data_IF_741931692056
#
_entry.id   IF_741931692056
#
_cell.length_a   1.000
_cell.length_b   1.000
_cell.length_c   1.000
_cell.angle_alpha   90.00
_cell.angle_beta   90.00
_cell.angle_gamma   90.00
#
_symmetry.space_group_name_H-M   'P 1'
#
loop_
_entity.id
_entity.type
_entity.pdbx_description
1 polymer ?
#
# COMPACT_ATOMS: atom_id res chain seq x y z
N UNK A 1 21.34 2.09 16.77
CA UNK A 1 20.28 2.24 16.34
C UNK A 1 19.67 1.74 15.24
N UNK A 2 19.36 0.53 15.44
CA UNK A 2 19.24 -0.36 14.08
C UNK A 2 17.53 0.16 13.82
N UNK A 3 17.58 0.37 12.81
CA UNK A 3 16.18 0.85 12.00
C UNK A 3 15.58 -0.38 12.57
N UNK A 4 14.38 0.03 13.00
CA UNK A 4 12.93 -0.63 13.32
C UNK A 4 12.61 -1.18 12.04
N UNK A 5 13.15 -3.03 11.74
CA UNK A 5 12.46 -3.25 10.52
C UNK A 5 10.82 -2.81 10.36
N UNK A 6 10.96 -2.12 9.17
CA UNK A 6 9.36 -1.67 8.96
C UNK A 6 8.88 -2.87 8.44
N UNK A 7 7.38 -2.89 9.62
CA UNK A 7 6.78 -4.11 8.80
C UNK A 7 6.30 -4.42 7.58
N UNK A 8 6.85 -5.95 7.22
CA UNK A 8 6.45 -5.91 5.77
C UNK A 8 5.15 -6.10 5.32
N UNK A 9 4.12 -5.54 5.93
CA UNK A 9 3.18 -5.08 5.26
C UNK A 9 3.27 -3.60 6.12
N UNK A 10 3.06 -2.50 5.23
CA UNK A 10 3.03 -1.04 5.49
C UNK A 10 2.15 -0.10 4.51
N UNK A 11 1.92 0.86 4.52
CA UNK A 11 0.74 1.67 4.16
C UNK A 11 1.06 1.62 2.72
N UNK A 12 2.13 1.90 2.05
CA UNK A 12 3.21 2.20 0.89
C UNK A 12 2.76 0.80 0.43
N UNK A 13 3.01 -0.58 0.67
CA UNK A 13 3.15 -1.68 0.17
C UNK A 13 1.06 -1.92 -0.22
N UNK A 14 0.77 -1.91 0.97
CA UNK A 14 -0.76 -1.58 0.61
C UNK A 14 -1.17 -1.04 -0.72
N UNK A 15 -0.92 0.06 -0.73
CA UNK A 15 -1.33 1.44 -1.48
C UNK A 15 -0.54 0.58 -2.88
N UNK A 16 0.21 0.18 -3.18
CA UNK A 16 1.25 -0.71 -4.44
C UNK A 16 0.19 -1.48 -4.84
N UNK A 17 0.07 -3.07 -4.00
CA UNK A 17 -1.04 -3.97 -3.98
C UNK A 17 -2.46 -3.34 -4.84
N UNK A 18 -2.90 -2.10 -4.08
CA UNK A 18 -4.32 -1.39 -4.44
C UNK A 18 -3.92 -0.94 -5.62
N UNK A 19 -2.90 -0.21 -6.19
CA UNK A 19 -2.66 0.63 -7.85
C UNK A 19 -2.32 -0.53 -8.75
N UNK A 20 -1.61 -1.60 -8.29
CA UNK A 20 -1.35 -2.49 -9.29
C UNK A 20 -2.67 -3.31 -9.67
N UNK A 21 -3.80 -4.04 -8.22
CA UNK A 21 -4.99 -4.29 -8.82
C UNK A 21 -5.96 -4.04 -9.09
N UNK A 22 -6.08 -2.69 -9.05
CA UNK A 22 -7.00 -1.44 -9.42
C UNK A 22 -6.48 -0.72 -10.84
N UNK A 23 -5.69 -0.83 -11.13
CA UNK A 23 -5.03 -0.38 -12.11
C UNK A 23 -5.38 -1.67 -13.56
N UNK A 24 -5.01 -2.78 -13.22
CA UNK A 24 -4.60 -3.86 -13.93
C UNK A 24 -6.50 -3.93 -14.34
N UNK A 25 -7.17 -4.20 -13.30
CA UNK A 25 -8.55 -4.46 -13.22
C UNK A 25 -8.98 -3.31 -14.72
N UNK A 26 -8.85 -1.96 -14.10
CA UNK A 26 -9.31 -1.24 -15.36
C UNK A 26 -8.81 -0.67 -16.43
N UNK A 27 -7.40 -1.61 -16.55
CA UNK A 27 -6.56 -1.73 -17.67
C UNK A 27 -7.48 -2.97 -18.80
N UNK A 28 -7.98 -4.08 -17.85
CA UNK A 28 -8.14 -5.38 -18.66
C UNK A 28 -9.77 -5.37 -18.61
N UNK A 29 -10.61 -4.46 -17.71
CA UNK A 29 -12.42 -5.08 -17.95
C UNK A 29 -12.74 -4.55 -18.76
N UNK A 30 -12.59 -4.10 -19.94
CA UNK A 30 -13.05 -4.20 -21.24
C UNK A 30 -12.93 -5.42 -22.29
N UNK A 31 -11.81 -6.21 -22.00
CA UNK A 31 -11.83 -7.11 -22.42
C UNK A 31 -13.19 -8.34 -22.09
N UNK A 32 -12.79 -8.20 -20.83
CA UNK A 32 -13.38 -8.93 -20.38
C UNK A 32 -15.18 -9.24 -20.19
N UNK A 33 -15.26 -7.85 -20.11
CA UNK A 33 -16.68 -7.80 -20.57
C UNK A 33 -17.12 -7.23 -21.98
N UNK A 34 -16.27 -7.29 -23.05
CA UNK A 34 -17.20 -7.50 -24.20
C UNK A 34 -16.81 -8.93 -24.56
N UNK A 35 -15.82 -10.24 -24.33
CA UNK A 35 -16.14 -11.52 -24.22
C UNK A 35 -17.41 -12.10 -23.64
N UNK A 36 -17.69 -11.40 -22.12
CA UNK A 36 -18.89 -12.06 -21.49
C UNK A 36 -20.26 -11.69 -21.41
N UNK A 37 -20.01 -10.47 -22.49
CA UNK A 37 -21.42 -9.48 -22.46
C UNK A 37 -21.48 -8.64 -21.40
N UNK A 38 -20.83 -8.71 -20.55
CA UNK A 38 -21.02 -7.13 -19.21
C UNK A 38 -21.50 -6.10 -19.82
N UNK A 39 -22.12 -5.78 -18.70
CA UNK A 39 -22.62 -4.37 -19.04
C UNK A 39 -21.38 -3.22 -18.71
N UNK A 40 -21.14 -2.44 -19.73
CA UNK A 40 -20.24 -0.74 -19.77
C UNK A 40 -20.59 0.34 -19.37
N UNK A 41 -19.97 1.26 -18.64
CA UNK A 41 -19.90 2.57 -18.42
C UNK A 41 -19.95 3.10 -19.41
N UNK A 42 -20.55 4.00 -19.79
CA UNK A 42 -20.47 5.24 -21.12
C UNK A 42 -18.69 5.69 -21.78
N UNK A 43 -17.75 5.64 -20.39
CA UNK A 43 -16.93 5.79 -20.74
C UNK A 43 -16.08 4.57 -21.13
N UNK A 44 -16.10 3.81 -21.08
CA UNK A 44 -15.72 2.40 -21.66
C UNK A 44 -16.34 2.18 -22.79
N UNK A 45 -17.20 2.40 -23.01
CA UNK A 45 -18.32 1.91 -23.86
C UNK A 45 -17.33 2.86 -25.21
N UNK A 46 -17.64 4.71 -25.11
CA UNK A 46 -16.98 5.49 -26.39
C UNK A 46 -16.19 5.63 -25.91
N UNK A 47 -15.31 6.03 -24.87
CA UNK A 47 -13.83 6.26 -25.07
C UNK A 47 -12.78 5.46 -24.14
N UNK A 48 -13.01 4.23 -24.97
CA UNK A 48 -12.03 2.97 -23.81
C UNK A 48 -10.94 3.33 -23.59
N UNK A 49 -9.80 4.35 -24.11
CA UNK A 49 -8.25 4.65 -24.11
C UNK A 49 -8.20 5.33 -22.74
N UNK A 50 -9.29 6.32 -22.46
CA UNK A 50 -9.19 6.75 -20.87
C UNK A 50 -9.05 5.58 -19.82
N UNK A 51 -9.66 5.16 -19.42
CA UNK A 51 -9.34 4.41 -18.31
C UNK A 51 -8.56 3.05 -18.58
N UNK A 52 -8.29 2.79 -19.84
CA UNK A 52 -6.87 1.99 -19.59
C UNK A 52 -5.81 2.86 -19.71
N UNK A 53 -5.62 3.83 -20.12
CA UNK A 53 -4.25 4.98 -19.44
C UNK A 53 -4.44 4.98 -18.14
N UNK A 54 -5.57 5.25 -17.35
CA UNK A 54 -5.25 5.69 -16.30
C UNK A 54 -4.72 4.18 -15.49
N UNK A 55 -5.62 2.94 -15.77
CA UNK A 55 -4.96 1.82 -15.30
C UNK A 55 -3.45 1.40 -15.43
N UNK A 56 -3.21 1.86 -16.63
CA UNK A 56 -1.87 1.42 -16.69
C UNK A 56 -0.53 2.28 -16.23
N UNK A 57 -1.40 3.64 -16.11
CA UNK A 57 -0.38 4.42 -14.68
C UNK A 57 -0.12 3.70 -13.85
N UNK A 58 -1.73 3.27 -13.02
CA UNK A 58 -1.24 2.91 -11.54
C UNK A 58 -0.76 1.71 -11.08
N UNK A 59 -1.03 1.11 -12.88
CA UNK A 59 0.11 -0.16 -12.79
C UNK A 59 0.99 -0.41 -12.57
N UNK A 60 1.81 1.04 -13.64
CA UNK A 60 2.97 0.95 -14.07
C UNK A 60 3.68 1.70 -12.80
N UNK A 61 3.15 2.36 -11.34
CA UNK A 61 3.40 3.26 -10.68
C UNK A 61 3.55 1.81 -9.65
N UNK A 62 2.33 1.19 -9.53
CA UNK A 62 2.63 -0.39 -8.33
C UNK A 62 3.94 -0.85 -8.96
N UNK A 63 4.17 -1.59 -9.83
CA UNK A 63 5.16 -2.30 -10.46
C UNK A 63 6.86 -1.11 -10.43
N UNK A 64 6.71 -0.49 -10.48
CA UNK A 64 7.88 0.82 -10.31
C UNK A 64 8.42 0.92 -8.55
N UNK A 65 7.10 0.62 -8.35
CA UNK A 65 7.74 0.58 -6.82
C UNK A 65 8.22 -0.64 -6.19
N UNK A 66 7.03 -1.86 -6.77
CA UNK A 66 7.51 -3.03 -5.98
C UNK A 66 8.84 -3.05 -6.69
N UNK A 67 9.45 -3.03 -7.79
CA UNK A 67 10.76 -3.19 -8.10
C UNK A 67 11.90 -2.25 -7.23
N UNK A 68 11.40 -1.10 -7.15
CA UNK A 68 11.97 0.03 -5.86
C UNK A 68 11.88 -0.80 -4.44
N UNK A 69 11.23 -1.41 -4.14
CA UNK A 69 10.90 -2.17 -2.69
C UNK A 69 12.36 -3.26 -2.72
N UNK A 70 12.28 -3.89 -4.05
CA UNK A 70 13.19 -4.99 -4.33
C UNK A 70 12.43 -6.33 -3.92
N UNK A 71 12.82 -7.72 -4.37
CA UNK A 71 12.55 -8.68 -3.96
C UNK A 71 12.29 -9.22 -2.44
N UNK A 72 13.27 -9.13 -1.62
CA UNK A 72 13.45 -9.49 -0.55
C UNK A 72 12.58 -9.11 0.37
N UNK A 73 12.50 -7.74 0.36
CA UNK A 73 11.75 -7.14 1.23
C UNK A 73 9.86 -7.32 0.60
N UNK A 74 9.85 -7.78 -0.27
CA UNK A 74 8.35 -8.24 -0.45
C UNK A 74 7.57 -7.50 -1.91
N UNK A 75 8.75 -6.63 -2.93
CA UNK A 75 8.31 -6.74 -4.07
C UNK A 75 7.08 -7.88 -4.71
N UNK A 76 7.77 -8.59 -4.76
CA UNK A 76 7.00 -9.89 -5.25
C UNK A 76 5.75 -10.22 -4.72
N UNK A 77 5.33 -10.38 -3.25
CA UNK A 77 4.09 -9.73 -3.00
C UNK A 77 3.20 -9.04 -3.56
N UNK A 78 3.73 -7.87 -3.32
CA UNK A 78 3.28 -6.73 -4.56
C UNK A 78 2.33 -7.03 -5.56
N UNK A 79 3.17 -8.11 -6.19
CA UNK A 79 2.77 -8.55 -7.92
C UNK A 79 1.67 -9.33 -7.53
N UNK A 80 2.20 -10.67 -6.60
CA UNK A 80 1.09 -11.70 -6.89
C UNK A 80 -0.21 -11.14 -6.11
N UNK A 81 -0.10 -10.83 -5.30
CA UNK A 81 -1.35 -9.80 -4.30
C UNK A 81 -2.17 -9.20 -5.33
N UNK A 82 -1.33 -8.05 -6.18
CA UNK A 82 -2.01 -6.99 -7.33
C UNK A 82 -2.77 -7.97 -8.09
N UNK A 83 -2.49 -8.77 -8.48
CA UNK A 83 -2.73 -10.02 -9.27
C UNK A 83 -3.91 -10.47 -8.70
N UNK A 84 -3.71 -11.52 -7.82
CA UNK A 84 -4.87 -11.57 -7.38
C UNK A 84 -6.15 -10.58 -6.88
N UNK A 85 -6.23 -9.64 -6.27
CA UNK A 85 -6.95 -8.75 -6.48
C UNK A 85 -7.26 -8.48 -7.12
N UNK A 86 -6.64 -8.03 -8.79
CA UNK A 86 -7.43 -7.81 -9.67
C UNK A 86 -8.18 -8.75 -10.08
N UNK A 87 -7.92 -9.80 -10.26
CA UNK A 87 -9.08 -11.04 -10.60
C UNK A 87 -10.07 -11.41 -9.76
N UNK A 88 -9.99 -11.24 -8.56
CA UNK A 88 -11.40 -10.95 -7.54
C UNK A 88 -12.02 -10.11 -7.63
N UNK A 89 -11.29 -8.59 -7.71
CA UNK A 89 -12.19 -7.38 -8.09
C UNK A 89 -13.22 -7.32 -9.36
N UNK A 90 -12.30 -7.75 -10.34
CA UNK A 90 -13.01 -8.01 -11.61
C UNK A 90 -14.10 -8.96 -11.95
N UNK A 91 -13.09 -10.37 -11.40
CA UNK A 91 -14.21 -11.12 -11.91
C UNK A 91 -15.40 -11.28 -10.82
N UNK A 92 -15.72 -10.72 -9.53
CA UNK A 92 -16.60 -10.66 -8.66
C UNK A 92 -17.56 -9.29 -8.73
N UNK A 93 -17.06 -8.40 -8.79
CA UNK A 93 -17.74 -7.08 -9.05
C UNK A 93 -18.18 -7.35 -10.57
N UNK A 94 -17.91 -7.56 -11.57
CA UNK A 94 -18.01 -7.38 -12.43
C UNK A 94 -18.39 -5.72 -12.84
N UNK A 95 -19.67 -5.41 -13.39
CA UNK A 95 -19.91 -4.15 -13.33
C UNK A 95 -19.37 -3.00 -12.15
N UNK A 96 -19.43 -3.61 -10.70
CA UNK A 96 -19.17 -3.06 -10.12
C UNK A 96 -17.21 -2.43 -9.88
N UNK A 97 -16.87 -3.13 -11.19
CA UNK A 97 -15.41 -2.90 -11.49
C UNK A 97 -15.32 -1.69 -12.01
N UNK A 98 -15.65 -0.80 -12.01
CA UNK A 98 -15.94 0.42 -12.73
C UNK A 98 -15.76 1.62 -11.54
N UNK A 99 -15.79 1.40 -10.61
CA UNK A 99 -15.40 1.71 -9.12
C UNK A 99 -13.86 2.15 -9.38
N UNK A 100 -13.07 1.35 -9.92
CA UNK A 100 -11.54 1.03 -10.24
C UNK A 100 -11.48 2.62 -11.34
N UNK A 101 -12.31 3.35 -11.45
CA UNK A 101 -11.98 4.94 -12.46
C UNK A 101 -11.25 5.29 -11.36
N UNK A 102 -12.06 5.46 -9.80
CA UNK A 102 -11.72 6.51 -9.07
C UNK A 102 -10.62 5.82 -8.11
N UNK A 103 -10.63 4.57 -7.52
CA UNK A 103 -9.60 4.26 -6.86
C UNK A 103 -8.46 3.85 -7.43
N UNK A 104 -8.17 3.73 -8.57
CA UNK A 104 -6.90 3.47 -9.29
C UNK A 104 -6.08 4.82 -9.26
N UNK A 105 -6.82 6.04 -9.38
CA UNK A 105 -6.11 7.18 -9.64
C UNK A 105 -5.90 7.92 -8.02
N UNK A 106 -6.63 7.27 -6.80
CA UNK A 106 -6.47 7.56 -5.69
C UNK A 106 -5.85 7.26 -5.11
N UNK A 107 -5.24 5.79 -5.09
CA UNK A 107 -3.97 4.92 -5.02
C UNK A 107 -3.06 5.23 -5.47
N UNK A 108 -2.71 5.34 -6.70
CA UNK A 108 -2.01 5.92 -7.70
C UNK A 108 -1.55 6.97 -7.37
N UNK A 109 -2.22 8.16 -6.87
CA UNK A 109 -1.88 9.06 -6.19
C UNK A 109 -1.31 9.54 -4.96
N UNK A 110 -1.68 8.46 -4.26
CA UNK A 110 -1.08 8.51 -2.37
C UNK A 110 -0.03 7.87 -2.65
N UNK A 111 0.32 6.32 -3.60
CA UNK A 111 1.49 5.94 -3.43
C UNK A 111 2.44 6.80 -4.10
N UNK A 112 2.60 7.56 -4.98
CA UNK A 112 3.37 8.15 -5.29
C UNK A 112 3.80 9.44 -4.45
N UNK A 113 2.87 10.03 -3.96
CA UNK A 113 3.06 10.94 -2.68
C UNK A 113 3.95 10.45 -1.57
N UNK A 114 3.17 9.49 -1.33
CA UNK A 114 3.90 8.74 -0.17
C UNK A 114 5.06 8.73 -0.07
N UNK A 115 5.87 7.76 -1.52
CA UNK A 115 7.07 7.26 -2.21
C UNK A 115 7.87 8.10 -2.70
N UNK A 116 7.11 9.61 -2.99
CA UNK A 116 8.34 10.22 -3.44
C UNK A 116 8.47 11.80 -2.50
N UNK A 117 7.75 11.85 -1.20
CA UNK A 117 8.01 12.57 -0.24
C UNK A 117 9.16 12.23 0.35
N UNK A 118 9.44 11.29 0.89
CA UNK A 118 10.61 10.90 1.32
C UNK A 118 11.99 11.78 0.86
N UNK A 119 11.83 11.09 -0.38
CA UNK A 119 13.18 11.52 -1.53
C UNK A 119 13.34 13.47 -1.19
N UNK A 120 12.00 13.74 -1.46
CA UNK A 120 12.11 15.26 -1.59
C UNK A 120 11.95 16.34 0.09
N UNK A 121 12.17 15.46 0.98
CA UNK A 121 12.93 15.81 2.22
C UNK A 121 11.23 15.96 3.42
N UNK A 122 10.18 15.61 2.70
CA UNK A 122 9.33 15.85 3.67
C UNK A 122 9.63 14.38 4.30
N UNK A 123 9.50 14.58 5.77
CA UNK A 123 9.73 13.67 6.77
C UNK A 123 8.63 14.09 7.69
N UNK A 124 8.24 12.94 8.09
CA UNK A 124 7.34 13.05 9.10
C UNK A 124 7.52 13.85 10.44
N UNK A 125 7.03 14.94 11.00
CA UNK A 125 6.87 15.62 11.93
C UNK A 125 6.92 14.87 13.09
N UNK A 126 7.68 14.48 13.79
CA UNK A 126 7.81 14.43 15.22
C UNK A 126 6.44 13.80 16.21
N UNK A 127 5.92 14.75 15.82
CA UNK A 127 5.03 14.94 17.23
C UNK A 127 3.86 14.19 16.53
N UNK A 128 4.05 13.45 15.47
CA UNK A 128 2.67 12.31 15.21
C UNK A 128 2.89 10.76 15.38
N UNK A 129 4.46 10.95 15.61
CA UNK A 129 5.11 9.49 15.75
C UNK A 129 5.41 9.27 17.11
N UNK A 130 5.58 10.49 17.91
CA UNK A 130 5.80 9.99 19.32
C UNK A 130 4.46 9.50 20.53
N UNK A 131 5.22 8.68 21.12
CA UNK A 131 4.14 7.48 21.96
C UNK A 131 3.90 8.94 22.86
N UNK A 132 2.37 8.12 24.13
CA UNK A 132 2.20 9.89 24.62
C UNK A 132 2.93 9.60 25.34
N UNK A 133 3.42 8.30 25.97
CA UNK A 133 5.11 8.44 27.18
C UNK A 133 6.27 9.31 26.77
N UNK A 134 6.80 9.44 25.65
CA UNK A 134 7.64 10.40 25.19
C UNK A 134 7.02 11.19 25.18
N UNK A 135 5.85 11.90 24.61
CA UNK A 135 5.46 13.14 25.10
C UNK A 135 5.48 14.03 26.17
N UNK A 136 4.93 12.68 27.19
CA UNK A 136 4.80 12.88 28.20
C UNK A 136 6.48 13.36 29.51
N UNK A 137 7.47 12.55 29.13
CA UNK A 137 8.81 12.62 29.10
C UNK A 137 9.27 14.00 28.91
N UNK A 138 8.69 14.34 27.52
CA UNK A 138 9.35 15.96 27.14
C UNK A 138 9.17 16.78 27.65
N UNK A 139 7.52 16.54 28.32
CA UNK A 139 7.23 17.89 29.31
C UNK A 139 7.59 17.77 30.69
N UNK A 140 8.42 16.46 30.97
CA UNK A 140 8.67 16.57 32.16
C UNK A 140 7.88 15.85 32.98
N UNK A 141 6.89 15.33 32.36
CA UNK A 141 5.88 14.60 33.51
C UNK A 141 6.03 13.11 33.91
N UNK A 142 6.93 12.45 32.98
CA UNK A 142 7.35 10.83 33.40
C UNK A 142 8.86 11.01 33.51
N UNK A 143 9.40 10.32 34.68
CA UNK A 143 10.69 10.21 34.76
C UNK A 143 11.33 9.34 33.52
N UNK A 144 12.68 9.26 32.98
CA UNK A 144 12.82 8.23 31.78
C UNK A 144 12.83 6.54 32.56
N UNK A 145 12.93 6.32 34.18
CA UNK A 145 13.46 4.92 34.41
C UNK A 145 11.72 4.02 34.76
N UNK A 146 10.84 4.47 34.96
CA UNK A 146 9.69 4.01 34.85
C UNK A 146 8.89 2.66 33.97
N UNK A 147 9.84 2.23 32.99
CA UNK A 147 9.47 1.53 32.46
C UNK A 147 10.05 0.16 31.91
N UNK A 148 11.35 -0.34 32.66
CA UNK A 148 12.37 -1.46 32.25
C UNK A 148 12.63 -2.20 33.79
N UNK A 149 11.50 -2.85 34.15
CA UNK A 149 11.90 -3.74 34.68
C UNK A 149 12.17 -5.27 33.79
N UNK A 150 13.36 -5.07 33.18
CA UNK A 150 13.38 -6.39 32.91
C UNK A 150 13.10 -7.54 33.76
N UNK A 151 12.62 -8.81 32.87
CA UNK A 151 12.26 -10.20 33.54
C UNK A 151 13.47 -10.76 34.46
N UNK A 152 13.03 -11.05 35.56
CA UNK A 152 14.40 -11.32 36.61
C UNK A 152 14.85 -12.93 35.89
N UNK A 153 16.22 -12.65 35.53
CA UNK A 153 17.10 -13.77 35.52
C UNK A 153 15.98 -14.99 36.42
N UNK A 154 15.82 -16.59 35.97
CA UNK A 154 15.60 -17.55 36.42
C UNK A 154 16.85 -18.26 37.36
N UNK A 155 16.29 -18.44 38.50
CA UNK A 155 17.60 -18.95 39.54
C UNK A 155 18.33 -20.03 39.16
N UNK A 156 19.62 -19.70 39.43
CA UNK A 156 20.46 -20.86 38.88
C UNK A 156 20.60 -21.44 39.39
N UNK A 157 20.34 -23.18 39.25
CA UNK A 157 20.07 -24.22 39.95
C UNK A 157 22.15 -24.94 39.97
N UNK A 158 22.42 -24.79 41.66
CA UNK A 158 23.67 -24.79 42.02
C UNK A 158 23.64 -26.39 42.11
N UNK A 159 24.97 -27.24 42.18
CA UNK A 159 25.16 -28.29 41.65
C UNK A 159 24.51 -29.47 42.30
#
# INVERSE_FOLDING_TARGET
>A
MLPGAAPMVDNLFLLAVAAVGWGLSLATYRLFARSRSWPMGALQADLPFIPVLIGLGGLFAGLLFATARGADDGGWMIIALGLLFASLWTGFLRVGSQLALFLAPIATFLLLLGWLAVPLGFSERRWATERPSETLQRRGILSPDAGVTSPAPPPKSAP
#
